data_IF_847735757134
#
_entry.id   IF_847735757134
#
_cell.length_a   1.000
_cell.length_b   1.000
_cell.length_c   1.000
_cell.angle_alpha   90.00
_cell.angle_beta   90.00
_cell.angle_gamma   90.00
#
_symmetry.space_group_name_H-M   'P 1'
#
loop_
_entity.id
_entity.type
_entity.pdbx_description
1 polymer ?
#
# COMPACT_ATOMS: atom_id res chain seq x y z
N UNK A 1 4.59 -3.84 10.87
CA UNK A 1 3.72 -2.89 11.37
C UNK A 1 4.14 -3.03 13.00
N UNK A 2 3.73 -2.23 13.63
CA UNK A 2 4.15 -1.33 14.60
C UNK A 2 3.39 -0.33 15.50
N UNK A 3 3.29 -1.06 17.04
CA UNK A 3 2.08 -0.60 17.72
C UNK A 3 2.68 0.77 18.22
N UNK A 4 2.06 2.11 18.41
CA UNK A 4 2.10 3.29 18.76
C UNK A 4 1.76 2.84 20.40
N UNK A 5 2.87 2.91 21.27
CA UNK A 5 2.43 2.77 22.36
C UNK A 5 1.80 4.44 23.21
N UNK A 6 2.99 5.17 23.13
CA UNK A 6 3.04 6.91 23.65
C UNK A 6 2.99 7.55 21.80
N UNK A 7 1.71 8.54 21.64
CA UNK A 7 1.70 8.91 20.66
C UNK A 7 2.53 10.23 21.08
N UNK A 8 3.47 10.86 20.14
CA UNK A 8 3.44 12.50 20.22
C UNK A 8 2.98 13.19 19.46
N UNK A 9 1.96 14.10 19.94
CA UNK A 9 1.22 14.90 19.59
C UNK A 9 1.43 15.66 18.38
N UNK A 10 2.77 16.41 18.53
CA UNK A 10 3.68 17.59 17.48
C UNK A 10 4.22 16.88 16.06
N UNK A 11 3.90 15.39 16.03
CA UNK A 11 4.74 14.56 14.08
C UNK A 11 3.31 14.66 13.81
N UNK A 12 3.97 15.36 11.80
CA UNK A 12 3.26 15.00 11.00
C UNK A 12 2.94 13.94 11.02
N UNK A 13 1.66 13.31 11.14
CA UNK A 13 1.05 12.07 10.71
C UNK A 13 -0.09 12.39 10.18
N UNK A 14 -0.78 10.87 9.40
CA UNK A 14 -2.12 10.60 8.38
C UNK A 14 -2.56 8.99 8.83
N UNK A 15 -3.88 9.17 9.56
CA UNK A 15 -4.30 8.14 9.94
C UNK A 15 -5.29 7.25 8.43
N UNK A 16 -4.65 6.26 7.84
CA UNK A 16 -5.30 5.72 6.62
C UNK A 16 -6.75 4.84 7.05
N UNK A 17 -7.85 5.31 6.84
CA UNK A 17 -9.03 4.71 6.72
C UNK A 17 -8.63 3.47 5.87
N UNK A 18 -8.91 2.36 6.48
CA UNK A 18 -9.38 1.15 5.87
C UNK A 18 -10.87 0.16 6.12
N UNK A 19 -11.34 -0.36 5.16
CA UNK A 19 -12.30 -1.54 5.51
C UNK A 19 -11.90 -2.80 5.03
N UNK A 20 -12.75 -3.72 5.25
CA UNK A 20 -12.21 -4.99 4.57
C UNK A 20 -13.93 -5.51 3.57
N UNK A 21 -13.38 -5.57 2.38
CA UNK A 21 -13.77 -6.63 1.56
C UNK A 21 -14.25 -8.37 2.21
N UNK A 22 -14.92 -9.03 2.27
CA UNK A 22 -15.30 -10.39 2.50
C UNK A 22 -15.96 -10.81 1.49
N UNK A 23 -15.45 -11.87 0.44
CA UNK A 23 -16.16 -12.26 -0.43
C UNK A 23 -15.65 -14.04 -0.20
N UNK A 24 -16.24 -14.61 0.50
CA UNK A 24 -16.42 -15.80 0.74
C UNK A 24 -16.18 -17.26 -0.35
N UNK A 25 -16.97 -16.54 -1.78
CA UNK A 25 -16.39 -17.48 -2.77
C UNK A 25 -15.18 -17.57 -3.58
N UNK A 26 -14.20 -16.76 -3.23
CA UNK A 26 -13.21 -16.49 -3.58
C UNK A 26 -12.37 -18.02 -2.78
N UNK A 27 -11.15 -18.68 -3.96
CA UNK A 27 -10.59 -19.59 -2.92
C UNK A 27 -9.37 -19.32 -2.45
N UNK A 28 -8.78 -18.36 -2.60
CA UNK A 28 -7.45 -17.91 -2.41
C UNK A 28 -7.32 -16.55 -1.45
N UNK A 29 -8.16 -15.62 -1.59
CA UNK A 29 -8.35 -13.90 -1.11
C UNK A 29 -9.57 -13.94 -0.89
N UNK A 30 -10.22 -14.75 0.35
CA UNK A 30 -11.51 -14.48 0.82
C UNK A 30 -12.08 -13.19 1.83
N UNK A 31 -11.27 -12.29 2.25
CA UNK A 31 -10.58 -10.59 2.43
C UNK A 31 -9.94 -10.35 2.27
N UNK A 32 -10.14 -8.88 1.71
CA UNK A 32 -9.07 -7.86 1.20
C UNK A 32 -9.46 -6.89 1.78
N UNK A 33 -8.39 -6.59 2.26
CA UNK A 33 -8.41 -4.80 3.12
C UNK A 33 -8.16 -3.97 2.35
N UNK A 34 -8.68 -2.40 2.05
CA UNK A 34 -8.73 -1.84 0.88
C UNK A 34 -8.51 -0.63 2.24
N UNK A 35 -7.23 0.07 1.63
CA UNK A 35 -6.79 1.36 2.08
C UNK A 35 -7.21 2.49 1.40
N UNK A 36 -7.81 3.40 2.02
CA UNK A 36 -8.14 4.86 1.58
C UNK A 36 -7.51 6.08 1.71
N UNK A 37 -6.47 6.39 1.07
CA UNK A 37 -5.44 7.11 0.85
C UNK A 37 -6.06 8.83 0.76
N UNK A 38 -7.31 8.89 0.05
CA UNK A 38 -7.75 9.78 -0.52
C UNK A 38 -8.91 10.21 0.46
N UNK A 39 -9.12 9.79 1.80
CA UNK A 39 -9.97 10.42 2.57
C UNK A 39 -8.96 11.38 3.29
N UNK A 40 -10.46 12.61 3.39
CA UNK A 40 -9.36 14.12 3.81
C UNK A 40 -10.05 13.62 5.26
N UNK A 41 -8.62 14.33 6.10
CA UNK A 41 -8.75 14.91 7.57
C UNK A 41 -9.50 16.09 7.31
N UNK A 42 -9.32 16.03 8.77
CA UNK A 42 -9.73 17.36 9.42
C UNK A 42 -9.09 19.06 8.81
N UNK A 43 -7.86 18.46 8.88
CA UNK A 43 -7.32 19.25 7.90
C UNK A 43 -7.68 19.84 6.55
N UNK A 44 -8.81 19.05 6.21
CA UNK A 44 -9.19 19.19 4.81
C UNK A 44 -7.97 18.66 3.29
N UNK A 45 -6.91 18.04 3.57
CA UNK A 45 -6.35 17.90 3.26
C UNK A 45 -6.60 16.05 3.05
N UNK A 46 -6.06 15.27 1.95
CA UNK A 46 -5.52 13.75 2.26
C UNK A 46 -4.41 13.36 1.38
N UNK A 47 -3.91 12.35 1.83
CA UNK A 47 -2.28 11.51 1.73
C UNK A 47 -2.03 11.78 -0.02
N UNK A 48 -3.20 11.00 -0.76
CA UNK A 48 -2.97 10.89 -2.29
C UNK A 48 -2.53 12.59 -2.91
N UNK A 49 -3.04 13.19 -2.86
CA UNK A 49 -2.80 14.43 -3.37
C UNK A 49 -1.51 14.88 -2.94
N UNK A 50 -1.09 14.57 -1.40
CA UNK A 50 0.47 15.25 -0.97
C UNK A 50 1.72 14.36 -1.34
N UNK A 51 1.47 13.49 -1.96
CA UNK A 51 2.32 12.20 -2.38
C UNK A 51 2.59 12.58 -3.60
N UNK A 52 3.83 12.35 -4.09
CA UNK A 52 4.61 12.29 -5.57
C UNK A 52 4.41 10.78 -5.78
N UNK A 53 3.35 10.76 -7.37
CA UNK A 53 3.03 10.03 -8.06
C UNK A 53 4.20 9.02 -8.21
N UNK A 54 5.33 9.46 -8.39
CA UNK A 54 6.55 9.10 -9.12
C UNK A 54 6.88 9.20 -10.33
N UNK A 55 5.64 9.05 -11.44
CA UNK A 55 5.09 8.51 -12.52
C UNK A 55 5.30 7.58 -13.55
N UNK A 56 5.09 7.82 -14.56
CA UNK A 56 4.56 5.52 -14.99
C UNK A 56 6.23 5.20 -15.55
N UNK A 57 6.34 4.44 -14.74
CA UNK A 57 8.11 3.60 -15.17
C UNK A 57 7.86 2.01 -15.81
N UNK A 58 6.55 1.71 -15.77
CA UNK A 58 6.38 0.71 -16.40
C UNK A 58 6.62 0.99 -17.94
N UNK A 59 7.29 -0.26 -18.66
CA UNK A 59 7.01 -0.08 -20.24
C UNK A 59 5.84 -0.50 -20.74
N UNK A 60 5.23 0.11 -21.94
CA UNK A 60 4.06 0.05 -22.83
C UNK A 60 3.90 -1.75 -23.04
N UNK A 61 2.53 -2.11 -23.01
CA UNK A 61 2.05 -3.11 -22.68
C UNK A 61 1.95 -3.52 -24.31
N UNK A 62 2.37 -2.96 -25.09
CA UNK A 62 2.80 -3.59 -26.84
C UNK A 62 4.13 -4.17 -26.87
N UNK A 63 4.72 -3.35 -26.44
CA UNK A 63 6.31 -3.81 -26.32
C UNK A 63 6.55 -5.04 -25.34
N UNK A 64 5.95 -5.21 -24.50
CA UNK A 64 5.89 -6.50 -23.01
C UNK A 64 5.33 -7.96 -23.83
N UNK A 65 4.35 -7.24 -24.91
CA UNK A 65 3.84 -8.83 -25.34
C UNK A 65 4.83 -8.98 -26.22
N UNK A 66 4.50 -8.08 -27.44
CA UNK A 66 5.48 -8.35 -28.67
C UNK A 66 6.88 -9.23 -27.99
N UNK A 67 7.86 -8.97 -27.14
CA UNK A 67 8.77 -9.57 -26.29
C UNK A 67 8.59 -10.74 -25.86
N UNK A 68 7.28 -10.86 -25.16
CA UNK A 68 7.16 -12.19 -24.78
C UNK A 68 6.28 -13.19 -25.70
N UNK A 69 6.20 -12.61 -27.13
CA UNK A 69 5.59 -13.68 -28.08
C UNK A 69 6.98 -14.09 -28.88
N UNK A 70 7.79 -13.12 -28.96
CA UNK A 70 9.27 -13.53 -29.97
C UNK A 70 9.64 -14.78 -29.46
N UNK A 71 9.62 -15.65 -28.76
CA UNK A 71 10.63 -16.54 -28.35
C UNK A 71 9.46 -17.71 -28.24
N UNK A 72 10.36 -18.69 -28.86
CA UNK A 72 9.21 -20.55 -28.78
C UNK A 72 8.90 -20.80 -27.52
N UNK A 73 9.51 -20.24 -25.97
CA UNK A 73 9.40 -20.40 -25.18
C UNK A 73 9.52 -19.09 -23.77
N UNK A 74 8.89 -19.07 -22.88
CA UNK A 74 8.67 -17.46 -21.94
C UNK A 74 8.09 -17.94 -20.64
N UNK A 75 8.68 -17.80 -19.54
CA UNK A 75 8.83 -18.00 -18.44
C UNK A 75 8.14 -16.72 -18.13
N UNK A 76 7.05 -16.74 -16.82
CA UNK A 76 6.46 -16.02 -16.09
C UNK A 76 6.59 -16.32 -14.77
N UNK A 77 6.07 -15.19 -13.76
CA UNK A 77 5.68 -15.38 -12.29
C UNK A 77 5.20 -14.55 -11.54
N UNK A 78 4.68 -14.84 -10.34
CA UNK A 78 4.27 -13.50 -9.80
C UNK A 78 4.41 -13.03 -8.42
N UNK A 79 4.52 -12.03 -8.24
CA UNK A 79 5.59 -11.60 -6.48
C UNK A 79 4.31 -11.13 -5.93
N UNK A 80 3.96 -12.62 -5.20
CA UNK A 80 2.84 -12.71 -4.10
C UNK A 80 2.95 -11.48 -3.22
N UNK A 81 2.24 -9.99 -3.06
CA UNK A 81 2.14 -9.43 -1.74
C UNK A 81 2.84 -8.67 -2.22
N UNK A 82 3.53 -8.25 -3.60
CA UNK A 82 4.87 -7.67 -3.56
C UNK A 82 4.87 -6.03 -3.09
N UNK A 83 3.83 -5.03 -2.83
CA UNK A 83 4.52 -3.63 -1.89
C UNK A 83 4.34 -3.89 -0.44
N UNK A 84 4.05 -5.81 -0.27
CA UNK A 84 4.46 -5.60 1.19
C UNK A 84 5.72 -6.37 1.68
N UNK A 85 7.05 -6.56 0.11
CA UNK A 85 8.12 -6.64 0.65
C UNK A 85 9.05 -5.67 0.27
N UNK A 86 8.34 -4.20 0.52
CA UNK A 86 9.48 -2.74 0.20
C UNK A 86 8.95 -2.58 1.38
N UNK A 87 10.08 -2.07 2.20
CA UNK A 87 10.19 -1.25 3.28
C UNK A 87 10.05 0.02 3.20
N UNK A 88 8.98 0.76 3.57
CA UNK A 88 9.63 2.12 3.38
C UNK A 88 9.91 3.15 4.38
N UNK A 89 11.09 4.20 3.97
CA UNK A 89 11.29 5.09 4.87
C UNK A 89 11.25 5.63 6.37
N UNK A 90 11.70 5.34 7.60
CA UNK A 90 10.93 5.69 8.83
C UNK A 90 10.49 6.58 8.91
N UNK A 91 11.14 7.99 8.51
CA UNK A 91 10.73 9.01 8.13
C UNK A 91 8.91 9.26 7.64
N UNK A 92 8.59 8.37 6.81
CA UNK A 92 7.42 8.48 6.38
C UNK A 92 6.30 7.35 6.80
N UNK A 93 6.79 6.47 7.57
CA UNK A 93 6.24 5.64 8.21
C UNK A 93 4.59 6.39 9.36
N UNK A 94 4.91 7.34 9.96
CA UNK A 94 3.66 8.29 10.59
C UNK A 94 3.00 8.53 9.48
N UNK A 95 2.67 8.69 8.20
CA UNK A 95 2.03 8.88 7.17
C UNK A 95 1.13 7.52 6.86
N UNK A 96 1.28 6.69 7.30
CA UNK A 96 0.98 5.47 7.04
C UNK A 96 0.03 4.72 8.46
N UNK A 97 -0.52 5.47 9.10
CA UNK A 97 -1.35 4.69 10.43
C UNK A 97 -2.25 4.25 10.68
N UNK A 98 -2.54 3.50 10.77
CA UNK A 98 -4.43 2.86 10.96
C UNK A 98 -4.79 2.43 12.51
N UNK A 99 -5.58 2.30 12.59
CA UNK A 99 -6.71 2.43 13.66
C UNK A 99 -7.42 0.71 14.06
N UNK A 100 -7.20 0.32 14.90
CA UNK A 100 -7.09 -1.30 14.60
C UNK A 100 -7.94 -1.84 16.58
N UNK A 101 -9.16 -2.81 15.97
CA UNK A 101 -9.65 -3.16 17.54
C UNK A 101 -9.58 -4.49 16.83
N UNK A 102 -9.31 -5.39 18.04
CA UNK A 102 -9.79 -7.45 18.14
C UNK A 102 -11.12 -7.53 18.49
N UNK A 103 -11.17 -6.44 18.63
CA UNK A 103 -13.24 -6.91 19.21
C UNK A 103 -14.14 -5.11 19.39
N UNK A 104 -15.22 -5.62 18.88
CA UNK A 104 -16.46 -4.18 19.81
C UNK A 104 -15.64 -3.50 20.24
N UNK A 105 -15.52 -4.11 21.42
CA UNK A 105 -15.28 -3.35 23.23
C UNK A 105 -13.88 -3.09 23.32
N UNK A 106 -12.56 -3.26 22.67
CA UNK A 106 -11.47 -3.59 22.65
C UNK A 106 -11.20 -2.15 23.11
N UNK A 107 -9.82 -1.49 23.64
CA UNK A 107 -9.42 -0.50 23.28
C UNK A 107 -9.24 -0.26 22.00
N UNK A 108 -9.27 0.84 21.04
CA UNK A 108 -8.66 1.21 20.82
C UNK A 108 -7.02 1.20 20.05
N UNK A 109 -6.31 0.46 19.33
CA UNK A 109 -4.88 0.18 18.92
C UNK A 109 -4.32 1.23 17.93
N UNK A 110 -3.18 1.90 17.83
CA UNK A 110 -2.62 2.53 16.51
C UNK A 110 -1.49 1.90 15.81
N UNK A 111 -1.09 1.52 14.67
CA UNK A 111 -0.37 0.63 14.28
C UNK A 111 0.35 2.16 12.93
N UNK A 112 1.71 1.67 13.04
CA UNK A 112 2.37 2.25 11.62
C UNK A 112 2.73 0.98 10.82
N UNK A 113 2.13 1.35 9.45
CA UNK A 113 2.65 0.33 8.81
C UNK A 113 3.81 0.29 8.21
N UNK A 114 4.65 -0.75 8.02
CA UNK A 114 6.42 -0.24 7.59
C UNK A 114 6.82 -0.82 6.52
N UNK A 115 5.81 -0.95 5.28
CA UNK A 115 5.84 -1.29 3.97
C UNK A 115 4.97 -0.80 3.16
N UNK A 116 5.41 -0.49 1.93
CA UNK A 116 4.38 0.11 0.97
C UNK A 116 3.15 -0.36 0.88
N UNK A 117 2.01 0.47 1.05
CA UNK A 117 1.07 0.33 1.37
C UNK A 117 0.15 0.19 -0.02
N UNK A 118 -0.45 -0.33 -0.47
CA UNK A 118 -1.68 -0.62 -1.81
C UNK A 118 -2.85 0.54 -1.33
N UNK A 119 -2.95 0.99 -2.53
CA UNK A 119 -4.19 2.19 -2.16
C UNK A 119 -3.35 4.28 -2.26
N UNK A 120 -1.70 3.79 -2.08
CA UNK A 120 -1.41 5.44 -1.99
C UNK A 120 -1.07 5.48 -3.49
N UNK A 121 -0.31 6.75 -4.15
CA UNK A 121 -0.47 6.82 -5.88
C UNK A 121 0.54 6.57 -6.07
N UNK A 122 1.81 6.77 -5.04
CA UNK A 122 3.17 6.25 -4.93
C UNK A 122 3.82 4.71 -4.67
N UNK A 123 2.46 3.94 -4.49
CA UNK A 123 2.60 2.67 -4.69
C UNK A 123 3.28 1.72 -5.81
N UNK A 124 2.52 1.86 -6.60
CA UNK A 124 3.08 1.64 -8.17
C UNK A 124 4.34 1.53 -8.97
N UNK A 125 4.55 3.13 -8.68
CA UNK A 125 6.16 3.29 -8.98
C UNK A 125 7.30 2.95 -8.10
N UNK A 126 7.18 3.04 -6.57
CA UNK A 126 7.77 2.26 -5.83
C UNK A 126 8.43 0.66 -6.09
N UNK A 127 6.81 0.27 -5.85
CA UNK A 127 7.10 -0.81 -6.52
C UNK A 127 7.72 -1.61 -7.64
N UNK A 128 7.59 -0.52 -8.67
CA UNK A 128 8.35 -1.23 -9.87
C UNK A 128 9.75 -0.50 -10.22
N UNK A 129 9.90 0.30 -9.19
CA UNK A 129 11.39 1.17 -9.23
C UNK A 129 12.39 -0.11 -8.50
N UNK A 130 12.09 -0.39 -7.79
CA UNK A 130 12.69 -1.30 -7.07
C UNK A 130 12.88 -2.84 -8.15
N UNK A 131 12.09 -3.29 -8.80
CA UNK A 131 12.50 -4.35 -9.59
C UNK A 131 13.50 -3.81 -11.10
N UNK A 132 13.54 -2.24 -11.08
CA UNK A 132 14.49 -2.18 -12.24
C UNK A 132 16.10 -2.32 -11.69
N UNK A 133 17.03 -3.24 -12.11
CA UNK A 133 18.47 -2.84 -11.88
C UNK A 133 18.64 -1.78 -13.18
#
# INVERSE_FOLDING_TARGET
MEEIKNEIMDKVNYYIPHHTIFKPEKTSTPLRVVFDASAKTTSGFSLNPILLNGGIIQQDLFSIVSRFKKHKFAFSADIKKMYRQILIDQNQKDLQRIVWKTSADAPVKVYKLSTVTYGTVSAPFLATRTLKA
#
